data_IF_815907599745
#
_entry.id   IF_815907599745
#
_cell.length_a   1.000
_cell.length_b   1.000
_cell.length_c   1.000
_cell.angle_alpha   90.00
_cell.angle_beta   90.00
_cell.angle_gamma   90.00
#
_symmetry.space_group_name_H-M   'P 1'
#
loop_
_entity.id
_entity.type
_entity.pdbx_description
1 polymer ?
#
# COMPACT_ATOMS: atom_id res chain seq x y z
N UNK A 1 15.26 -15.74 0.27
CA UNK A 1 15.00 -14.21 -0.31
C UNK A 1 14.70 -13.68 -1.18
N UNK A 2 14.62 -14.48 -2.48
CA UNK A 2 13.40 -14.37 -3.64
C UNK A 2 11.78 -14.10 -3.08
N UNK A 3 11.50 -14.75 -1.98
CA UNK A 3 9.73 -14.66 -1.73
C UNK A 3 9.95 -13.15 -1.10
N UNK A 4 10.71 -12.74 -0.44
CA UNK A 4 10.52 -11.25 0.37
C UNK A 4 10.63 -10.55 -1.43
N UNK A 5 10.94 -10.35 -2.02
CA UNK A 5 11.31 -9.51 -3.24
C UNK A 5 10.02 -9.79 -4.23
N UNK A 6 9.48 -11.09 -4.32
CA UNK A 6 8.21 -10.92 -4.99
C UNK A 6 7.34 -10.24 -4.16
N UNK A 7 7.27 -10.57 -3.31
CA UNK A 7 5.80 -10.30 -1.86
C UNK A 7 6.18 -8.53 -2.38
N UNK A 8 7.47 -7.75 -2.35
CA UNK A 8 7.43 -6.61 -2.63
C UNK A 8 6.86 -6.11 -3.97
N UNK A 9 7.36 -6.51 -5.01
CA UNK A 9 6.83 -6.56 -6.63
C UNK A 9 5.43 -6.59 -6.43
N UNK A 10 5.03 -7.59 -6.02
CA UNK A 10 3.64 -8.00 -5.48
C UNK A 10 2.77 -6.60 -5.19
N UNK A 11 3.15 -6.43 -3.77
CA UNK A 11 2.06 -5.27 -3.48
C UNK A 11 2.93 -4.07 -4.01
N UNK A 12 3.51 -3.55 -4.60
CA UNK A 12 3.79 -2.50 -5.30
C UNK A 12 2.88 -2.18 -6.51
N UNK A 13 2.49 -3.26 -7.02
CA UNK A 13 1.81 -3.53 -8.79
C UNK A 13 0.72 -3.19 -8.05
N UNK A 14 -0.09 -4.04 -6.93
CA UNK A 14 -1.23 -3.73 -6.36
C UNK A 14 -1.52 -2.31 -5.98
N UNK A 15 -0.60 -1.74 -5.15
CA UNK A 15 -0.41 0.01 -4.89
C UNK A 15 -0.91 0.62 -6.17
N UNK A 16 0.33 0.15 -7.19
CA UNK A 16 -0.76 0.99 -8.69
C UNK A 16 -1.68 0.54 -9.33
N UNK A 17 -2.22 -0.23 -9.09
CA UNK A 17 -3.57 -0.63 -9.15
C UNK A 17 -4.79 0.12 -8.65
N UNK A 18 -4.89 0.06 -6.91
CA UNK A 18 -5.13 0.54 -5.98
C UNK A 18 -5.41 2.01 -6.64
N UNK A 19 -4.26 2.97 -7.17
CA UNK A 19 -3.94 4.59 -7.16
C UNK A 19 -5.28 4.20 -8.23
N UNK A 20 -5.18 3.53 -9.65
CA UNK A 20 -5.78 4.04 -10.56
C UNK A 20 -7.33 4.04 -10.01
N UNK A 21 -7.40 2.47 -9.66
CA UNK A 21 -8.70 2.18 -9.43
C UNK A 21 -9.84 3.27 -8.45
N UNK A 22 -9.32 2.88 -7.37
CA UNK A 22 -9.81 4.25 -6.22
C UNK A 22 -9.71 5.55 -6.16
N UNK A 23 -11.17 5.73 -6.31
CA UNK A 23 -11.32 7.48 -6.46
C UNK A 23 -10.53 8.30 -5.20
N UNK A 24 -9.75 9.96 -5.70
CA UNK A 24 -9.29 10.40 -4.42
C UNK A 24 -8.17 9.59 -3.80
N UNK A 25 -7.49 7.98 -4.42
CA UNK A 25 -6.31 8.19 -4.45
C UNK A 25 -5.41 8.53 -5.24
N UNK A 26 -4.99 9.93 -5.17
CA UNK A 26 -4.26 11.06 -6.37
C UNK A 26 -2.94 11.13 -6.54
N UNK A 27 -2.26 11.01 -7.43
CA UNK A 27 -1.14 11.63 -7.70
C UNK A 27 -1.34 12.79 -8.25
N UNK A 28 -0.69 14.07 -7.90
CA UNK A 28 -0.53 14.93 -8.48
C UNK A 28 1.01 15.07 -9.00
N UNK A 29 1.38 14.58 -9.58
CA UNK A 29 2.98 14.69 -10.39
C UNK A 29 3.04 15.38 -11.76
N UNK A 30 1.73 15.58 -12.35
CA UNK A 30 2.05 16.68 -13.91
C UNK A 30 2.87 15.34 -14.53
N UNK A 31 3.87 16.52 -15.53
CA UNK A 31 4.49 15.18 -16.75
C UNK A 31 5.14 15.05 -15.81
N UNK A 32 5.55 14.57 -14.36
CA UNK A 32 7.26 14.26 -13.95
C UNK A 32 6.39 12.63 -13.60
N UNK A 33 6.91 11.38 -14.82
CA UNK A 33 6.44 10.31 -14.39
C UNK A 33 7.80 9.45 -13.32
N UNK A 34 8.59 10.02 -13.24
CA UNK A 34 9.51 9.41 -12.22
C UNK A 34 9.05 9.43 -10.87
N UNK A 35 8.46 10.64 -10.24
CA UNK A 35 7.24 10.60 -9.40
C UNK A 35 6.94 9.41 -8.93
N UNK A 36 5.65 8.44 -9.71
CA UNK A 36 5.66 7.51 -9.88
C UNK A 36 6.40 6.17 -9.43
N UNK A 37 7.80 6.18 -9.58
CA UNK A 37 8.63 5.76 -9.52
C UNK A 37 9.19 5.28 -8.08
N UNK A 38 9.39 6.57 -7.62
CA UNK A 38 9.74 7.26 -6.41
C UNK A 38 8.97 7.02 -5.37
N UNK A 39 7.16 6.97 -5.47
CA UNK A 39 6.20 6.29 -4.65
C UNK A 39 6.41 4.70 -4.33
N UNK A 40 6.36 4.03 -5.81
CA UNK A 40 6.34 3.17 -5.64
C UNK A 40 7.37 1.81 -5.09
N UNK A 41 8.41 3.11 -4.77
CA UNK A 41 9.84 2.81 -4.21
C UNK A 41 9.55 3.08 -3.00
N UNK A 42 9.07 4.35 -2.40
CA UNK A 42 8.98 4.04 -0.92
C UNK A 42 7.91 3.15 -0.37
N UNK A 43 6.74 2.92 -1.34
CA UNK A 43 5.70 1.94 -0.49
C UNK A 43 6.22 0.84 -0.53
N UNK A 44 7.55 0.55 -1.21
CA UNK A 44 8.25 -1.18 -1.23
C UNK A 44 9.05 -0.87 -0.06
N UNK A 45 9.97 -0.15 0.06
CA UNK A 45 10.99 0.23 1.60
C UNK A 45 9.84 -0.20 2.51
N UNK A 46 8.79 0.70 2.55
CA UNK A 46 8.10 0.70 3.84
C UNK A 46 7.61 -0.57 4.12
N UNK A 47 6.93 -1.29 3.06
CA UNK A 47 6.37 -2.84 3.63
C UNK A 47 7.54 -3.84 3.70
N UNK A 48 9.00 -3.74 3.01
CA UNK A 48 10.21 -4.34 3.15
C UNK A 48 10.40 -4.31 4.86
N UNK A 49 10.18 -2.89 5.18
CA UNK A 49 11.45 -2.72 6.69
C UNK A 49 9.75 -2.02 7.93
N UNK A 50 9.43 -1.41 7.54
CA UNK A 50 8.49 -1.35 8.81
C UNK A 50 7.23 -2.41 8.60
N UNK A 51 6.92 -2.54 7.47
CA UNK A 51 5.55 -3.68 7.55
C UNK A 51 5.61 -4.86 8.51
N UNK A 52 7.03 -5.69 8.54
CA UNK A 52 6.98 -6.75 9.59
C UNK A 52 7.55 -6.37 10.89
N UNK A 53 7.81 -5.19 11.17
CA UNK A 53 7.50 -4.10 12.62
C UNK A 53 6.39 -4.50 13.24
N UNK A 54 5.82 -4.13 12.15
CA UNK A 54 4.31 -3.58 12.83
C UNK A 54 3.25 -5.36 12.90
N UNK A 55 3.59 -5.53 11.90
CA UNK A 55 2.78 -7.25 11.95
C UNK A 55 3.36 -8.34 13.06
N UNK A 56 4.47 -8.23 13.68
CA UNK A 56 4.76 -8.50 14.47
C UNK A 56 4.15 -8.05 16.13
N UNK A 57 4.23 -6.32 15.84
CA UNK A 57 3.22 -6.00 17.24
C UNK A 57 1.85 -6.51 17.17
N UNK A 58 1.19 -6.27 15.87
CA UNK A 58 0.02 -6.82 15.23
C UNK A 58 -0.52 -8.39 15.75
N UNK A 59 0.51 -9.19 16.23
CA UNK A 59 0.15 -10.93 15.79
C UNK A 59 -0.92 -11.36 17.18
N UNK A 60 -1.14 -10.19 18.23
CA UNK A 60 -2.23 -11.32 18.96
C UNK A 60 -3.88 -10.28 18.45
N UNK A 61 -3.40 -9.28 18.01
CA UNK A 61 -4.51 -8.92 17.16
C UNK A 61 -4.95 -9.92 16.05
N UNK A 62 -4.32 -9.67 14.98
CA UNK A 62 -4.36 -10.45 14.11
C UNK A 62 -4.97 -11.94 14.41
N UNK A 63 -4.56 -12.40 15.59
CA UNK A 63 -5.34 -14.04 15.75
C UNK A 63 -6.63 -13.69 15.98
N UNK A 64 -6.93 -12.80 17.31
CA UNK A 64 -8.10 -12.27 17.36
C UNK A 64 -9.09 -11.93 16.53
N UNK A 65 -9.10 -11.40 15.79
CA UNK A 65 -9.63 -10.62 14.38
C UNK A 65 -9.69 -11.73 13.28
N UNK A 66 -9.08 -12.25 12.98
CA UNK A 66 -8.97 -13.91 12.34
C UNK A 66 -8.45 -13.35 10.82
N UNK A 67 -7.52 -11.78 10.41
CA UNK A 67 -7.92 -11.31 9.28
C UNK A 67 -7.51 -9.47 9.14
N UNK A 68 -8.81 -9.21 9.97
CA UNK A 68 -9.32 -8.13 9.82
C UNK A 68 -8.08 -7.00 10.29
N UNK A 69 -7.26 -6.99 11.19
CA UNK A 69 -6.00 -6.51 11.50
C UNK A 69 -5.07 -6.29 10.09
N UNK A 70 -5.04 -7.18 9.02
CA UNK A 70 -3.87 -7.07 8.02
C UNK A 70 -4.73 -5.77 6.99
N UNK A 71 -6.32 -5.91 6.98
CA UNK A 71 -6.38 -4.37 6.45
C UNK A 71 -5.79 -3.17 7.15
N UNK A 72 -5.83 -3.40 8.27
CA UNK A 72 -5.42 -2.52 9.39
C UNK A 72 -4.10 -1.90 8.93
N UNK A 73 -3.36 -3.03 8.77
CA UNK A 73 -2.15 -2.80 8.56
C UNK A 73 -1.70 -2.35 7.38
N UNK A 74 -2.53 -2.81 6.14
CA UNK A 74 -2.28 -2.20 4.69
C UNK A 74 -3.15 -0.69 4.61
N UNK A 75 -3.87 -0.37 5.33
CA UNK A 75 -4.22 0.97 5.39
C UNK A 75 -3.03 1.91 6.24
N UNK A 76 -2.56 1.20 7.37
CA UNK A 76 -1.50 1.69 8.29
C UNK A 76 -0.15 2.31 7.13
N UNK A 77 0.28 1.78 6.67
CA UNK A 77 1.74 1.52 5.64
C UNK A 77 1.05 2.45 4.31
N UNK A 78 0.05 2.12 3.67
CA UNK A 78 -0.74 3.43 2.39
C UNK A 78 -0.54 4.73 3.02
N UNK A 79 -1.07 5.00 4.23
CA UNK A 79 -1.04 6.43 4.90
C UNK A 79 0.41 6.82 5.39
N UNK A 80 1.26 5.75 5.79
CA UNK A 80 2.37 6.23 6.05
C UNK A 80 3.12 6.50 4.57
N UNK A 81 2.49 5.75 3.92
CA UNK A 81 3.77 6.01 2.41
C UNK A 81 3.27 7.57 1.52
N UNK A 82 1.66 8.22 2.26
CA UNK A 82 1.38 9.72 1.93
C UNK A 82 1.91 10.22 3.03
N UNK A 83 2.45 9.94 3.98
CA UNK A 83 3.21 11.15 4.37
C UNK A 83 4.36 11.39 4.59
N UNK A 84 5.14 10.03 3.90
CA UNK A 84 6.51 10.06 3.07
C UNK A 84 6.65 10.56 1.81
N UNK A 85 6.06 10.36 1.32
CA UNK A 85 5.71 10.51 -0.34
C UNK A 85 5.66 12.66 -0.43
N UNK A 86 4.76 12.88 0.44
CA UNK A 86 4.66 14.33 1.00
C UNK A 86 6.02 15.17 1.50
N UNK A 87 7.09 14.21 2.29
CA UNK A 87 8.02 14.85 2.56
C UNK A 87 9.24 15.15 1.44
N UNK A 88 8.96 14.46 0.39
CA UNK A 88 9.57 14.09 -1.06
C UNK A 88 8.85 15.09 -2.01
N UNK A 89 7.55 15.96 -2.04
CA UNK A 89 7.28 16.46 -2.97
C UNK A 89 6.24 15.65 -3.85
N UNK A 90 6.18 14.43 -3.52
CA UNK A 90 5.80 13.55 -5.00
C UNK A 90 4.32 13.30 -5.28
N UNK A 91 4.04 14.16 -4.49
CA UNK A 91 2.01 14.52 -4.73
C UNK A 91 1.02 13.61 -4.43
N UNK A 92 1.65 12.34 -3.85
CA UNK A 92 1.03 11.24 -3.37
C UNK A 92 0.07 11.32 -2.33
N UNK A 93 -1.44 11.58 -2.22
CA UNK A 93 -2.60 12.19 -1.62
C UNK A 93 -3.32 10.97 -1.55
N UNK A 94 -4.09 10.77 -0.49
CA UNK A 94 -5.46 10.21 -0.11
C UNK A 94 -6.75 10.65 0.49
N UNK A 95 -7.01 10.93 -0.38
CA UNK A 95 -8.63 12.21 0.29
C UNK A 95 -8.07 13.89 0.50
N UNK A 96 -6.99 14.16 0.33
CA UNK A 96 -5.97 14.93 0.84
C UNK A 96 -5.25 15.18 1.74
N UNK A 97 -5.28 13.90 2.18
CA UNK A 97 -3.81 13.54 3.37
C UNK A 97 -2.66 13.10 2.32
N UNK A 98 -1.83 13.86 3.30
CA UNK A 98 -1.39 14.33 4.41
C UNK A 98 -1.53 15.85 5.01
N UNK A 99 -1.38 16.37 3.51
CA UNK A 99 -1.76 18.40 3.75
C UNK A 99 -3.20 18.53 4.17
N UNK A 100 -4.20 18.27 3.52
CA UNK A 100 -5.24 18.30 4.72
C UNK A 100 -5.93 17.93 5.28
N UNK A 101 -5.01 17.03 6.30
CA UNK A 101 -5.81 16.61 7.50
C UNK A 101 -6.25 15.22 7.27
N UNK A 102 -6.90 14.52 8.90
CA UNK A 102 -8.18 13.70 9.23
C UNK A 102 -8.89 13.61 8.81
N UNK A 103 -9.56 13.55 7.81
CA UNK A 103 -10.96 13.58 7.49
C UNK A 103 -11.76 11.86 7.75
N UNK A 104 -12.85 12.25 7.62
CA UNK A 104 -13.66 10.62 7.89
C UNK A 104 -13.04 9.93 5.95
N UNK A 105 -13.01 10.99 5.19
CA UNK A 105 -12.78 10.08 3.44
C UNK A 105 -11.58 9.53 3.43
N UNK A 106 -10.82 10.59 4.24
CA UNK A 106 -9.15 9.75 4.77
C UNK A 106 -8.87 8.11 4.40
N UNK A 107 -9.81 7.52 5.65
CA UNK A 107 -10.03 6.64 6.28
C UNK A 107 -11.08 6.12 5.20
N UNK A 108 -11.97 6.04 4.81
CA UNK A 108 -12.76 5.43 4.12
C UNK A 108 -11.92 4.91 2.45
N UNK A 109 -11.69 6.12 2.12
CA UNK A 109 -10.81 5.80 0.58
C UNK A 109 -9.27 4.69 0.98
N UNK A 110 -8.83 4.94 1.72
CA UNK A 110 -7.21 4.17 2.29
C UNK A 110 -8.31 2.83 2.90
N UNK A 111 -9.49 2.65 2.60
CA UNK A 111 -9.53 1.47 3.60
C UNK A 111 -10.06 0.37 2.11
N UNK A 112 -10.89 1.13 1.35
CA UNK A 112 -10.52 0.67 0.13
C UNK A 112 -9.70 0.38 -0.99
N UNK A 113 -8.63 1.39 -0.51
CA UNK A 113 -7.48 1.02 -1.51
C UNK A 113 -6.74 -0.30 -0.61
N UNK A 114 -6.85 -0.51 0.26
CA UNK A 114 -6.39 -1.46 1.32
C UNK A 114 -6.97 -2.90 0.94
N UNK A 115 -8.01 -2.64 0.53
CA UNK A 115 -8.96 -3.84 -0.07
C UNK A 115 -8.78 -4.13 -1.75
N UNK A 116 -8.25 -2.93 -2.03
CA UNK A 116 -8.01 -3.71 -3.88
C UNK A 116 -6.62 -3.64 -3.82
N UNK A 117 -6.11 -3.58 -2.84
CA UNK A 117 -4.18 -3.81 -2.90
C UNK A 117 -4.09 -5.74 -2.00
N UNK A 118 -4.98 -6.00 -1.00
CA UNK A 118 -5.47 -7.20 -0.71
C UNK A 118 -5.54 -7.91 -1.60
N UNK A 119 -6.84 -7.73 -2.41
CA UNK A 119 -7.54 -8.67 -3.35
C UNK A 119 -6.07 -8.85 -4.45
N UNK A 120 -5.73 -7.51 -5.49
CA UNK A 120 -4.80 -7.99 -6.08
C UNK A 120 -3.98 -8.19 -5.53
N UNK A 121 -2.65 -8.50 -4.52
CA UNK A 121 -2.06 -8.98 -4.06
C UNK A 121 -2.30 -10.42 -4.23
N UNK A 122 -3.23 -10.75 -3.23
CA UNK A 122 -3.63 -12.20 -3.24
C UNK A 122 -4.23 -13.11 -4.67
N UNK A 123 -4.73 -12.34 -5.58
CA UNK A 123 -5.03 -12.95 -7.53
C UNK A 123 -3.11 -12.93 -7.63
N UNK A 124 -2.47 -11.99 -7.81
CA UNK A 124 -1.40 -12.18 -8.39
C UNK A 124 -0.61 -13.38 -7.36
N UNK A 125 -0.33 -13.27 -6.27
CA UNK A 125 0.20 -14.86 -5.36
C UNK A 125 -0.35 -15.90 -6.27
N UNK A 126 -1.86 -16.05 -6.25
CA UNK A 126 -2.33 -17.08 -6.81
C UNK A 126 -1.58 -17.47 -8.14
N UNK A 127 -1.57 -16.37 -9.02
CA UNK A 127 -1.64 -16.76 -10.44
C UNK A 127 0.07 -17.73 -10.38
N UNK A 128 0.89 -17.06 -9.74
CA UNK A 128 2.42 -17.31 -9.01
C UNK A 128 2.26 -19.06 -8.72
N UNK A 129 1.47 -19.53 -7.96
CA UNK A 129 0.95 -20.82 -7.68
C UNK A 129 1.13 -21.69 -8.61
N UNK A 130 0.07 -21.06 -9.39
CA UNK A 130 -0.66 -21.95 -10.57
C UNK A 130 0.57 -22.03 -11.50
N UNK A 131 1.66 -21.15 -12.31
CA UNK A 131 2.31 -21.57 -12.87
C UNK A 131 3.91 -21.47 -12.24
N UNK A 132 4.57 -22.57 -12.09
CA UNK A 132 5.45 -22.55 -11.38
C UNK A 132 6.55 -22.60 -12.45
N UNK A 133 7.21 -21.98 -12.17
CA UNK A 133 8.78 -21.24 -13.53
C UNK A 133 8.89 -20.15 -13.75
N UNK A 134 7.84 -18.68 -12.54
CA UNK A 134 8.43 -17.66 -12.34
C UNK A 134 8.05 -16.90 -10.81
#
# INVERSE_FOLDING_TARGET
MTDFLVRLIINAVALVVAVTVVPRVRFEFGDEWWKLLAVAAIFGLINTYIRPIVSLLSLPLRLITLGAAALVINVAMLLLTAVVSDQFDLGFTIAGWPVGGIDANVIIYALVAAIVISVVSTLLGLVRKVVPGV
#
